data_IF_435495903679
#
_entry.id   IF_435495903679
#
_cell.length_a   1.000
_cell.length_b   1.000
_cell.length_c   1.000
_cell.angle_alpha   90.00
_cell.angle_beta   90.00
_cell.angle_gamma   90.00
#
_symmetry.space_group_name_H-M   'P 1'
#
loop_
_entity.id
_entity.type
_entity.pdbx_description
1 polymer ?
#
# COMPACT_ATOMS: atom_id res chain seq x y z
N UNK A 1 -19.19 7.95 3.48
CA UNK A 1 -19.07 6.12 3.12
C UNK A 1 -19.98 4.93 3.68
N UNK A 2 -20.84 5.64 4.58
CA UNK A 2 -22.14 4.69 5.10
C UNK A 2 -23.49 4.53 3.64
N UNK A 3 -23.21 5.71 3.35
CA UNK A 3 -24.45 5.53 2.36
C UNK A 3 -23.99 5.04 0.85
N UNK A 4 -22.67 4.41 0.72
CA UNK A 4 -21.94 4.08 0.03
C UNK A 4 -22.08 2.20 0.08
N UNK A 5 -21.64 2.26 1.46
CA UNK A 5 -21.39 0.93 2.08
C UNK A 5 -21.83 1.06 3.71
N UNK A 6 -22.78 1.01 3.98
CA UNK A 6 -23.95 0.82 4.89
C UNK A 6 -22.90 0.23 6.03
N UNK A 7 -22.57 -1.41 5.87
CA UNK A 7 -21.87 -2.10 6.62
C UNK A 7 -20.80 -1.59 7.11
N UNK A 8 -19.94 -0.61 6.48
CA UNK A 8 -18.40 -0.12 6.97
C UNK A 8 -18.14 0.02 8.61
N UNK A 9 -16.86 -0.32 8.67
CA UNK A 9 -16.59 0.27 10.19
C UNK A 9 -15.61 1.33 10.07
N UNK A 10 -16.11 2.54 10.60
CA UNK A 10 -15.33 4.07 10.70
C UNK A 10 -14.82 3.97 12.25
N UNK A 11 -13.25 4.18 12.08
CA UNK A 11 -12.75 4.12 13.45
C UNK A 11 -11.97 5.67 13.43
N UNK A 12 -12.79 6.28 14.18
CA UNK A 12 -12.56 7.80 14.58
C UNK A 12 -10.95 7.85 15.45
N UNK A 13 -10.19 9.22 14.78
CA UNK A 13 -8.96 9.25 15.41
C UNK A 13 -9.42 10.76 16.22
N UNK A 14 -9.19 10.84 17.68
CA UNK A 14 -8.55 12.30 18.44
C UNK A 14 -7.52 12.60 18.38
N UNK A 15 -6.25 11.57 17.73
CA UNK A 15 -5.19 11.81 17.80
C UNK A 15 -4.54 11.42 16.75
N UNK A 16 -3.14 12.61 16.26
CA UNK A 16 -2.15 12.24 15.67
C UNK A 16 -1.64 10.61 15.97
N UNK A 17 -1.65 9.60 14.94
CA UNK A 17 -0.92 8.31 15.13
C UNK A 17 0.74 8.52 14.81
N UNK A 18 1.71 7.54 14.90
CA UNK A 18 3.11 7.66 14.56
C UNK A 18 3.47 7.01 13.26
N UNK A 19 2.23 7.24 12.29
CA UNK A 19 2.27 7.11 10.63
C UNK A 19 1.29 6.51 10.33
N UNK A 20 1.34 5.92 9.11
CA UNK A 20 -0.07 5.51 8.51
C UNK A 20 -0.17 3.71 8.63
N UNK A 21 1.08 3.21 9.03
CA UNK A 21 0.68 1.49 9.80
C UNK A 21 0.38 1.50 11.02
N UNK A 22 0.84 2.74 12.12
CA UNK A 22 -0.23 2.74 13.44
C UNK A 22 -1.54 2.85 13.13
N UNK A 23 -1.99 3.93 12.42
CA UNK A 23 -3.19 4.03 12.01
C UNK A 23 -4.03 3.12 11.20
N UNK A 24 -3.64 2.05 10.23
CA UNK A 24 -4.37 1.14 10.09
C UNK A 24 -4.02 -0.14 11.49
N UNK A 25 -3.12 0.09 11.84
CA UNK A 25 -3.17 -1.14 12.88
C UNK A 25 -4.14 -0.98 14.40
N UNK A 26 -4.86 0.65 14.31
CA UNK A 26 -5.95 0.29 14.91
C UNK A 26 -7.37 -0.54 14.37
N UNK A 27 -7.02 -1.00 12.95
CA UNK A 27 -8.09 -1.90 12.46
C UNK A 27 -7.83 -3.39 13.12
N UNK A 28 -6.71 -3.75 13.71
CA UNK A 28 -5.98 -4.82 13.57
C UNK A 28 -7.18 -5.62 14.43
N UNK A 29 -8.48 -5.16 15.18
CA UNK A 29 -9.53 -6.95 16.27
C UNK A 29 -10.33 -6.91 14.96
N UNK A 30 -10.38 -6.45 13.35
CA UNK A 30 -10.80 -6.34 12.35
C UNK A 30 -10.32 -7.51 11.10
N UNK A 31 -8.68 -7.11 10.97
CA UNK A 31 -8.14 -7.32 10.16
C UNK A 31 -7.09 -8.53 10.50
N UNK A 32 -7.26 -8.72 11.59
CA UNK A 32 -5.72 -9.61 12.10
C UNK A 32 -6.79 -11.17 12.27
N UNK A 33 -7.22 -11.55 10.58
CA UNK A 33 -7.31 -13.00 10.31
C UNK A 33 -6.82 -13.46 8.89
N UNK A 34 -7.04 -14.55 8.38
CA UNK A 34 -7.08 -14.92 7.33
C UNK A 34 -7.55 -14.36 6.36
N UNK A 35 -8.16 -13.68 6.18
CA UNK A 35 -9.08 -13.04 5.05
C UNK A 35 -8.08 -12.36 4.30
N UNK A 36 -8.21 -11.99 2.93
CA UNK A 36 -7.06 -11.20 2.14
C UNK A 36 -7.53 -9.67 2.78
N UNK A 37 -6.19 -8.86 2.47
CA UNK A 37 -6.51 -7.60 3.28
C UNK A 37 -5.97 -6.46 1.89
N UNK A 38 -6.71 -5.59 1.55
CA UNK A 38 -6.45 -4.34 0.85
C UNK A 38 -6.07 -3.09 1.76
N UNK A 39 -5.15 -2.60 1.82
CA UNK A 39 -4.70 -0.86 2.34
C UNK A 39 -4.51 0.18 0.78
N UNK A 40 -5.55 1.21 1.11
CA UNK A 40 -5.43 1.76 0.09
C UNK A 40 -5.23 3.40 0.62
N UNK A 41 -4.65 4.32 0.00
CA UNK A 41 -4.61 5.86 0.17
C UNK A 41 -6.19 6.23 -0.34
N UNK A 42 -6.61 7.38 0.35
CA UNK A 42 -8.35 7.62 -0.11
C UNK A 42 -7.81 9.40 -1.06
N UNK A 43 -6.87 9.66 -1.40
CA UNK A 43 -6.53 11.17 -1.93
C UNK A 43 -5.73 10.52 -3.31
N UNK A 44 -6.42 9.47 -4.07
CA UNK A 44 -5.94 9.28 -5.66
C UNK A 44 -7.08 8.47 -6.16
N UNK A 45 -7.09 9.07 -7.78
CA UNK A 45 -7.48 8.27 -8.29
C UNK A 45 -6.21 7.17 -9.48
N UNK A 46 -6.77 5.96 -9.74
CA UNK A 46 -6.41 5.14 -9.99
C UNK A 46 -6.73 4.58 -11.75
N UNK A 47 -6.59 4.35 -12.67
CA UNK A 47 -6.84 3.83 -13.79
C UNK A 47 -6.34 2.56 -13.73
N UNK A 48 -7.52 1.35 -13.56
CA UNK A 48 -6.94 0.31 -13.29
C UNK A 48 -7.82 -0.96 -13.24
N UNK A 49 -8.11 -1.69 -13.46
CA UNK A 49 -8.88 -3.12 -13.43
C UNK A 49 -8.83 -3.65 -12.52
N UNK A 50 -9.20 -3.02 -11.26
CA UNK A 50 -8.92 -4.12 -10.15
C UNK A 50 -9.44 -4.97 -10.00
N UNK A 51 -10.80 -5.88 -10.90
CA UNK A 51 -11.31 -7.17 -10.55
C UNK A 51 -10.12 -8.33 -11.33
N UNK A 52 -9.68 -7.69 -12.37
CA UNK A 52 -8.43 -8.69 -13.08
C UNK A 52 -7.06 -8.87 -12.23
N UNK A 53 -7.05 -7.53 -11.25
CA UNK A 53 -5.97 -7.52 -10.95
C UNK A 53 -5.31 -8.55 -9.74
N UNK A 54 -6.56 -8.27 -9.16
CA UNK A 54 -7.30 -8.98 -7.19
C UNK A 54 -6.93 -10.70 -8.07
N UNK A 55 -7.79 -10.68 -9.39
CA UNK A 55 -7.90 -12.40 -9.63
C UNK A 55 -6.32 -12.96 -10.09
N UNK A 56 -5.85 -12.07 -10.52
CA UNK A 56 -3.86 -11.98 -10.63
C UNK A 56 -3.16 -12.59 -9.30
N UNK A 57 -3.26 -11.95 -8.27
CA UNK A 57 -2.96 -12.15 -7.21
C UNK A 57 -3.35 -13.10 -6.61
N UNK A 58 -4.74 -13.95 -6.55
CA UNK A 58 -4.84 -14.98 -5.94
C UNK A 58 -4.82 -16.09 -6.64
N UNK A 59 -4.78 -16.47 -7.97
CA UNK A 59 -4.47 -17.04 -9.15
C UNK A 59 -3.31 -17.70 -9.03
N UNK A 60 -2.12 -16.53 -8.51
CA UNK A 60 -0.57 -17.17 -8.90
C UNK A 60 -0.34 -17.05 -7.46
N UNK A 61 -1.16 -17.52 -6.57
CA UNK A 61 -1.12 -17.65 -4.72
C UNK A 61 0.13 -16.93 -4.35
N UNK A 62 0.24 -15.15 -4.90
CA UNK A 62 0.93 -14.31 -4.02
C UNK A 62 0.25 -14.25 -2.88
N UNK A 63 1.44 -14.40 -1.99
CA UNK A 63 1.26 -13.33 -0.31
C UNK A 63 1.03 -11.76 -0.14
N UNK A 64 1.72 -11.19 -1.60
CA UNK A 64 1.32 -9.82 -1.47
C UNK A 64 1.42 -9.23 -2.60
N UNK A 65 0.69 -8.06 -3.06
CA UNK A 65 1.06 -7.25 -4.24
C UNK A 65 1.85 -5.90 -3.68
N UNK A 66 1.79 -5.17 -4.55
CA UNK A 66 1.95 -3.65 -4.38
C UNK A 66 2.00 -3.01 -5.94
N UNK A 67 0.80 -1.93 -6.12
CA UNK A 67 0.29 -1.49 -7.02
C UNK A 67 1.29 -0.46 -7.06
N UNK A 68 1.87 -0.47 -8.56
CA UNK A 68 2.82 0.57 -9.29
C UNK A 68 2.81 1.30 -10.17
N UNK A 69 3.28 2.36 -10.57
CA UNK A 69 3.75 2.98 -11.58
C UNK A 69 4.88 3.44 -12.02
N UNK A 70 5.33 3.72 -13.55
CA UNK A 70 6.98 4.05 -13.82
C UNK A 70 6.50 5.88 -13.34
N UNK A 71 7.94 6.14 -12.17
CA UNK A 71 8.53 7.38 -11.60
C UNK A 71 9.85 7.33 -10.82
N UNK A 72 10.07 8.74 -10.97
CA UNK A 72 11.66 8.47 -9.88
C UNK A 72 11.32 9.62 -9.28
N UNK A 73 10.63 10.47 -8.80
CA UNK A 73 10.61 11.11 -7.83
C UNK A 73 10.32 10.71 -6.43
N UNK A 74 11.78 11.58 -5.76
CA UNK A 74 11.70 10.99 -3.90
C UNK A 74 10.66 11.17 -2.95
N UNK A 75 9.07 11.95 -3.64
CA UNK A 75 7.93 11.78 -3.13
C UNK A 75 7.44 10.44 -2.88
N UNK A 76 8.14 9.31 -3.00
CA UNK A 76 6.40 8.35 -3.71
C UNK A 76 7.68 6.94 -2.72
N UNK A 77 6.79 6.30 -2.15
CA UNK A 77 7.74 4.65 -1.50
C UNK A 77 8.24 3.78 -3.15
N UNK A 78 8.66 3.01 -3.25
CA UNK A 78 9.30 2.08 -4.36
C UNK A 78 9.67 0.75 -4.20
N UNK A 79 8.92 -0.03 -4.83
CA UNK A 79 9.61 -1.17 -5.29
C UNK A 79 10.57 -1.76 -5.83
N UNK A 80 11.83 -2.66 -5.55
CA UNK A 80 12.92 -3.35 -6.13
C UNK A 80 12.34 -4.76 -6.62
N UNK A 81 12.62 -5.41 -7.22
CA UNK A 81 12.26 -6.80 -8.26
C UNK A 81 13.24 -7.23 -8.78
N UNK A 82 13.47 -8.40 -8.59
CA UNK A 82 14.74 -9.47 -9.61
C UNK A 82 14.02 -9.47 -10.79
N UNK A 83 14.78 -10.51 -11.66
CA UNK A 83 14.37 -11.10 -12.91
C UNK A 83 13.27 -11.51 -12.89
N UNK A 84 12.49 -12.47 -12.15
CA UNK A 84 11.34 -13.19 -12.18
C UNK A 84 10.12 -11.98 -11.66
N UNK A 85 10.70 -10.84 -11.38
CA UNK A 85 9.47 -9.77 -11.20
C UNK A 85 9.13 -10.05 -9.88
N UNK A 86 9.58 -10.68 -8.31
CA UNK A 86 9.16 -10.81 -7.59
C UNK A 86 10.04 -9.58 -6.61
N UNK A 87 9.10 -9.10 -5.55
CA UNK A 87 9.55 -7.85 -5.01
C UNK A 87 11.00 -8.19 -4.03
N UNK A 88 12.08 -7.84 -3.99
CA UNK A 88 13.29 -7.99 -2.90
C UNK A 88 13.64 -6.95 -2.11
N UNK A 89 12.65 -5.73 -2.30
CA UNK A 89 12.89 -4.55 -1.46
C UNK A 89 12.01 -3.60 -1.59
N UNK A 90 11.57 -2.80 -0.65
CA UNK A 90 10.72 -1.74 -0.65
C UNK A 90 11.20 -0.51 0.45
N UNK A 91 11.14 0.95 -0.16
CA UNK A 91 11.74 1.76 0.31
C UNK A 91 11.02 2.69 0.22
N UNK A 92 10.52 3.59 1.33
CA UNK A 92 9.56 5.05 1.45
C UNK A 92 10.81 6.11 1.17
N UNK A 93 10.11 6.76 0.29
CA UNK A 93 11.04 8.26 0.04
C UNK A 93 12.55 8.26 -0.46
N UNK A 94 12.67 6.99 -0.79
CA UNK A 94 14.16 6.62 -1.52
C UNK A 94 13.95 6.10 -2.73
N UNK A 95 14.47 6.79 -3.86
CA UNK A 95 14.85 5.68 -5.17
C UNK A 95 15.29 4.51 -5.22
N UNK A 96 14.98 3.53 -5.41
CA UNK A 96 15.55 2.32 -5.34
C UNK A 96 15.13 1.37 -6.63
N UNK A 97 14.10 1.85 -7.43
CA UNK A 97 13.64 1.47 -8.60
C UNK A 97 12.88 2.60 -9.47
N UNK A 98 12.38 2.25 -10.70
CA UNK A 98 11.37 2.80 -11.57
C UNK A 98 9.84 2.77 -10.61
N UNK A 99 9.93 1.68 -10.07
CA UNK A 99 8.34 1.38 -9.98
C UNK A 99 7.91 1.52 -8.65
N UNK A 100 7.30 3.06 -8.80
CA UNK A 100 6.86 3.98 -7.47
C UNK A 100 5.59 3.59 -7.30
N UNK A 101 5.25 3.36 -5.71
CA UNK A 101 3.71 2.84 -5.51
C UNK A 101 2.79 3.82 -5.00
N UNK A 102 1.71 2.81 -5.49
CA UNK A 102 0.61 4.39 -5.64
C UNK A 102 -0.58 4.17 -4.56
N UNK A 103 0.25 3.59 -3.76
CA UNK A 103 -0.42 3.42 -2.01
C UNK A 103 -1.75 2.35 -2.23
N UNK A 104 -1.75 1.87 -2.80
CA UNK A 104 -2.33 0.38 -2.56
C UNK A 104 -1.76 -0.64 -2.97
N UNK A 105 -1.94 -2.14 -1.57
CA UNK A 105 -1.52 -2.62 -1.19
C UNK A 105 -2.04 -3.83 -0.58
N UNK A 106 -1.83 -5.22 -1.62
CA UNK A 106 -2.91 -6.08 -0.99
C UNK A 106 -1.82 -7.27 -0.23
N UNK A 107 -2.81 -7.98 0.65
CA UNK A 107 -1.83 -8.51 1.48
C UNK A 107 -2.57 -10.28 1.27
N UNK A 108 -2.46 -11.19 1.25
CA UNK A 108 -3.12 -12.64 1.23
C UNK A 108 -3.89 -12.67 2.73
N UNK A 109 -3.36 -12.53 3.66
CA UNK A 109 -4.01 -12.39 4.81
C UNK A 109 -3.42 -11.33 5.61
N UNK A 110 -4.46 -10.97 6.24
CA UNK A 110 -4.60 -9.78 7.45
C UNK A 110 -3.53 -9.98 8.50
N UNK A 111 -3.73 -10.81 8.92
CA UNK A 111 -2.41 -11.37 10.12
C UNK A 111 -1.15 -11.12 9.25
N UNK A 112 -0.64 -11.57 8.27
CA UNK A 112 0.88 -11.25 7.38
C UNK A 112 0.79 -9.79 7.96
N UNK A 113 -0.09 -8.74 7.47
CA UNK A 113 0.44 -7.34 7.75
C UNK A 113 0.31 -7.00 8.78
N UNK A 114 -0.26 -7.63 10.35
CA UNK A 114 -0.16 -6.83 11.21
C UNK A 114 0.39 -7.58 11.66
N UNK A 115 1.54 -8.83 11.98
CA UNK A 115 2.62 -9.09 12.63
C UNK A 115 3.61 -8.57 11.54
N UNK A 116 3.38 -8.38 10.50
CA UNK A 116 4.87 -7.57 9.52
C UNK A 116 4.81 -5.77 10.09
N UNK A 117 4.14 -6.15 10.53
CA UNK A 117 3.74 -4.09 10.92
C UNK A 117 4.80 -3.76 12.37
N UNK A 118 4.08 -4.65 13.17
CA UNK A 118 3.80 -5.20 14.53
C UNK A 118 5.84 -4.93 14.83
N UNK A 119 6.38 -5.93 13.81
CA UNK A 119 7.51 -6.28 13.72
C UNK A 119 8.73 -5.01 13.54
N UNK A 120 8.07 -4.11 12.54
CA UNK A 120 8.50 -3.10 11.84
C UNK A 120 8.52 -2.42 13.03
N UNK A 121 7.75 -2.19 13.61
CA UNK A 121 7.72 -0.96 14.71
C UNK A 121 8.29 -1.33 15.91
N UNK A 122 8.40 -2.92 16.23
CA UNK A 122 8.96 -2.94 17.51
C UNK A 122 10.97 -3.16 16.68
N UNK A 123 10.62 -3.09 15.52
CA UNK A 123 12.30 -2.56 15.51
C UNK A 123 12.62 -1.37 15.33
N UNK A 124 11.81 -0.41 15.38
CA UNK A 124 11.63 1.09 15.12
C UNK A 124 12.17 1.42 14.06
N UNK A 125 11.90 0.91 12.83
CA UNK A 125 11.80 1.32 11.70
C UNK A 125 11.49 2.24 10.83
N UNK A 126 12.06 3.31 10.82
CA UNK A 126 11.23 4.75 10.78
C UNK A 126 11.45 5.86 9.26
N UNK A 127 10.71 5.91 8.81
CA UNK A 127 11.45 7.07 7.84
C UNK A 127 10.86 8.60 8.08
N UNK A 128 11.23 9.52 8.24
CA UNK A 128 10.86 11.01 8.58
C UNK A 128 9.85 11.03 9.92
N UNK A 129 10.58 10.16 11.08
CA UNK A 129 9.90 9.67 12.47
C UNK A 129 8.77 9.00 11.92
N UNK A 130 7.94 8.29 11.19
CA UNK A 130 6.75 7.95 10.77
C UNK A 130 7.00 6.61 9.86
N UNK A 131 5.72 5.85 10.68
CA UNK A 131 5.91 4.46 9.99
C UNK A 131 4.86 4.20 8.87
N UNK A 132 5.39 4.02 7.85
CA UNK A 132 4.50 4.08 6.55
C UNK A 132 4.10 2.55 6.08
N UNK A 133 3.24 2.42 5.45
CA UNK A 133 2.89 0.93 5.50
C UNK A 133 3.69 0.45 4.09
N UNK A 134 3.93 0.89 3.15
CA UNK A 134 5.45 0.46 2.16
C UNK A 134 6.41 -0.32 2.79
N UNK A 135 6.95 0.10 3.51
CA UNK A 135 7.97 -0.91 4.38
C UNK A 135 7.94 -1.97 5.00
N UNK A 136 6.68 -2.23 5.38
CA UNK A 136 6.07 -3.10 5.81
C UNK A 136 6.12 -4.57 5.19
N UNK A 137 6.02 -4.88 4.15
CA UNK A 137 6.52 -5.19 3.35
C UNK A 137 7.84 -6.06 3.46
N UNK A 138 9.05 -5.39 3.69
CA UNK A 138 10.06 -5.84 4.17
C UNK A 138 10.44 -6.61 4.85
N UNK A 139 9.42 -6.44 6.21
CA UNK A 139 8.92 -7.95 6.99
C UNK A 139 8.23 -9.40 6.19
N UNK A 140 7.36 -8.86 5.59
CA UNK A 140 7.20 -10.13 4.91
C UNK A 140 8.00 -10.89 4.10
N UNK A 141 9.28 -10.29 3.43
CA UNK A 141 9.84 -10.69 2.69
C UNK A 141 10.89 -11.84 3.41
N UNK A 142 11.10 -10.71 4.74
CA UNK A 142 11.95 -11.55 5.67
C UNK A 142 12.00 -13.13 5.83
N UNK A 143 10.17 -13.20 5.57
CA UNK A 143 10.05 -14.53 5.87
C UNK A 143 9.23 -15.49 4.72
N UNK A 144 9.98 -15.15 3.28
CA UNK A 144 10.68 -15.75 2.05
C UNK A 144 9.05 -15.80 1.79
N UNK A 145 8.29 -14.23 1.63
CA UNK A 145 6.84 -14.61 1.57
C UNK A 145 6.89 -13.91 0.11
N UNK A 146 5.96 -14.49 -1.13
CA UNK A 146 6.15 -14.01 -2.62
C UNK A 146 5.30 -12.84 -3.15
N UNK A 147 6.03 -11.63 -2.92
CA UNK A 147 5.17 -10.45 -3.49
C UNK A 147 5.70 -9.92 -4.54
N UNK A 148 4.78 -9.61 -5.76
CA UNK A 148 4.58 -9.10 -7.01
C UNK A 148 4.20 -7.31 -6.88
N UNK A 149 4.95 -6.80 -7.77
CA UNK A 149 4.28 -5.28 -8.27
C UNK A 149 3.18 -5.88 -9.27
N UNK A 150 1.96 -4.97 -9.73
CA UNK A 150 1.07 -4.77 -10.63
C UNK A 150 0.99 -3.13 -10.98
N UNK A 151 1.53 -3.08 -12.15
CA UNK A 151 1.45 -1.94 -13.12
C UNK A 151 0.08 -0.93 -13.25
N UNK A 152 0.10 0.13 -12.82
CA UNK A 152 -1.35 0.79 -13.41
C UNK A 152 -1.13 1.19 -14.28
N UNK A 153 -2.03 1.61 -15.05
CA UNK A 153 -2.11 2.52 -16.52
C UNK A 153 -1.57 4.17 -15.98
N UNK A 154 -2.20 4.19 -14.94
CA UNK A 154 -2.48 6.06 -14.81
C UNK A 154 -2.79 6.05 -13.06
N UNK A 155 -1.81 7.18 -12.85
CA UNK A 155 -2.38 7.26 -11.22
C UNK A 155 -1.90 8.66 -11.38
N UNK A 156 -3.18 9.55 -10.41
CA UNK A 156 -3.25 10.95 -10.18
C UNK A 156 -3.61 11.51 -8.46
N UNK A 157 -2.69 11.82 -8.35
CA UNK A 157 -2.48 12.23 -6.41
C UNK A 157 -3.53 13.61 -6.51
N UNK A 158 -5.07 13.61 -5.35
CA UNK A 158 -5.79 14.56 -4.98
C UNK A 158 -5.31 14.57 -3.56
N UNK A 159 -3.94 14.93 -3.24
CA UNK A 159 -4.01 15.52 -2.17
C UNK A 159 -3.32 16.69 -1.60
N UNK A 160 -3.20 17.46 -2.83
CA UNK A 160 -2.93 18.61 -2.81
C UNK A 160 -3.64 19.58 -3.40
N UNK A 161 -4.28 20.82 -3.23
CA UNK A 161 -4.95 21.45 -4.18
C UNK A 161 -4.66 21.68 -5.73
N UNK A 162 -3.06 21.51 -6.31
CA UNK A 162 -2.67 21.62 -7.46
C UNK A 162 -2.93 20.69 -7.98
N UNK A 163 -2.83 19.00 -7.25
CA UNK A 163 -2.49 17.95 -7.45
C UNK A 163 -4.58 17.95 -8.02
N UNK A 164 -5.41 18.29 -7.61
CA UNK A 164 -6.48 18.27 -7.67
C UNK A 164 -7.00 19.08 -9.09
N UNK A 165 -6.39 20.34 -9.11
CA UNK A 165 -6.42 20.98 -10.31
C UNK A 165 -5.81 20.40 -11.60
N UNK A 166 -4.66 20.09 -11.37
CA UNK A 166 -4.17 19.27 -12.65
C UNK A 166 -4.88 17.82 -13.14
N UNK A 167 -5.99 17.18 -11.95
CA UNK A 167 -6.46 16.08 -12.35
C UNK A 167 -7.77 16.88 -13.09
N UNK A 168 -8.74 17.77 -12.45
CA UNK A 168 -9.74 18.14 -13.29
C UNK A 168 -9.56 18.59 -14.42
N UNK A 169 -8.27 19.20 -14.73
CA UNK A 169 -7.81 19.57 -16.17
C UNK A 169 -7.72 18.84 -17.51
N UNK A 170 -7.55 17.67 -16.69
CA UNK A 170 -7.21 16.12 -17.52
C UNK A 170 -8.68 16.01 -18.40
N UNK A 171 -9.66 15.78 -17.26
CA UNK A 171 -10.82 15.28 -17.61
C UNK A 171 -11.95 15.97 -18.03
N UNK A 172 -11.96 17.51 -18.12
CA UNK A 172 -12.37 18.52 -18.95
C UNK A 172 -12.31 18.58 -20.36
#
# INVERSE_FOLDING_TARGET
LKILKPDCKIIELDHLTEGAACTTLLAKKYINNDDPLIIANSDQYIDWNSSKALYDFISKKLDGAILTFEAIHPKWSYAKCDEEGYVTEVAEKKVISKNATVGVYYWKKGLDYVSSAEQMIKKNIRVNNEFYVCPVYNELLLKNKKVKIHNVEKMYGLGTPEDLDNFKRTFE
#
